data_IF_929359976347
#
_entry.id   IF_929359976347
#
_cell.length_a   1.000
_cell.length_b   1.000
_cell.length_c   1.000
_cell.angle_alpha   90.00
_cell.angle_beta   90.00
_cell.angle_gamma   90.00
#
_symmetry.space_group_name_H-M   'P 1'
#
loop_
_entity.id
_entity.type
_entity.pdbx_description
1 polymer ?
#
# COMPACT_ATOMS: atom_id res chain seq x y z
N UNK A 1 -11.94 19.18 14.80
CA UNK A 1 -13.16 19.28 14.13
C UNK A 1 -13.35 18.26 13.25
N UNK A 2 -13.13 17.00 13.10
CA UNK A 2 -13.89 16.04 12.11
C UNK A 2 -14.97 15.15 12.83
N UNK A 3 -14.21 15.08 14.63
CA UNK A 3 -14.62 14.39 15.52
C UNK A 3 -16.59 15.02 16.04
N UNK A 4 -16.18 16.65 16.05
CA UNK A 4 -17.10 17.33 16.31
C UNK A 4 -18.42 17.57 15.44
N UNK A 5 -18.05 17.36 13.73
CA UNK A 5 -19.04 17.21 13.24
C UNK A 5 -19.53 15.98 12.65
N UNK A 6 -18.76 14.97 12.95
CA UNK A 6 -19.47 13.69 14.07
C UNK A 6 -20.26 13.36 14.59
N UNK A 7 -20.62 14.55 15.58
CA UNK A 7 -21.05 14.42 17.12
C UNK A 7 -22.37 15.21 16.63
N UNK A 8 -22.41 16.13 15.86
CA UNK A 8 -23.53 17.02 15.47
C UNK A 8 -24.51 16.48 14.62
N UNK A 9 -24.08 15.40 13.76
CA UNK A 9 -25.14 14.59 13.01
C UNK A 9 -25.29 15.25 11.68
N UNK A 10 -25.58 14.80 10.12
CA UNK A 10 -25.40 15.33 9.01
C UNK A 10 -26.42 16.55 8.85
N UNK A 11 -26.85 16.97 9.69
CA UNK A 11 -28.49 18.15 9.48
C UNK A 11 -27.20 19.56 9.97
N UNK A 12 -27.06 19.45 11.07
CA UNK A 12 -26.29 20.24 12.35
C UNK A 12 -25.28 20.47 11.92
N UNK A 13 -24.20 19.64 11.16
CA UNK A 13 -23.01 20.04 10.82
C UNK A 13 -23.04 20.61 9.54
N UNK A 14 -24.51 20.53 8.57
CA UNK A 14 -24.25 21.33 7.49
C UNK A 14 -24.78 23.55 7.21
N UNK A 15 -25.60 23.31 8.61
CA UNK A 15 -25.70 24.74 9.58
C UNK A 15 -24.73 25.30 10.10
N UNK A 16 -23.74 24.18 10.39
CA UNK A 16 -22.17 24.46 11.39
C UNK A 16 -21.52 25.15 9.81
N UNK A 17 -21.08 24.53 9.07
CA UNK A 17 -20.32 24.97 8.27
C UNK A 17 -20.74 25.78 7.32
N UNK A 18 -22.42 26.02 7.07
CA UNK A 18 -22.74 27.51 6.75
C UNK A 18 -22.74 28.86 7.57
N UNK A 19 -22.69 28.61 8.90
CA UNK A 19 -22.35 29.33 10.06
C UNK A 19 -20.87 30.20 9.61
N UNK A 20 -19.86 29.01 9.54
CA UNK A 20 -18.16 29.44 9.67
C UNK A 20 -17.68 29.81 7.75
N UNK A 21 -18.55 31.08 7.99
CA UNK A 21 -18.31 31.88 6.30
C UNK A 21 -16.90 31.47 5.77
N UNK A 22 -15.64 31.77 7.00
CA UNK A 22 -14.21 31.56 6.34
C UNK A 22 -13.94 29.85 6.13
N UNK A 23 -14.35 28.94 6.91
CA UNK A 23 -14.38 27.23 7.05
C UNK A 23 -13.62 26.43 5.57
N UNK A 24 -14.75 27.01 4.10
CA UNK A 24 -14.03 26.42 3.32
C UNK A 24 -12.99 27.79 2.66
N UNK A 25 -12.16 28.42 3.15
CA UNK A 25 -11.40 29.46 2.27
C UNK A 25 -10.05 28.99 2.95
N UNK A 26 -10.60 28.36 4.38
CA UNK A 26 -9.06 27.66 5.30
C UNK A 26 -9.20 26.37 4.77
N UNK A 27 -10.34 25.29 4.49
CA UNK A 27 -9.73 24.39 3.99
C UNK A 27 -9.29 24.44 2.73
N UNK A 28 -9.48 25.31 2.16
CA UNK A 28 -9.06 25.16 0.60
C UNK A 28 -7.23 25.62 0.46
N UNK A 29 -7.24 26.43 1.25
CA UNK A 29 -5.99 26.66 1.79
C UNK A 29 -4.95 25.57 2.03
N UNK A 30 -5.04 25.23 3.31
CA UNK A 30 -4.44 23.87 3.29
C UNK A 30 -5.19 22.86 2.44
N UNK A 31 -5.82 22.96 1.75
CA UNK A 31 -5.98 21.75 0.20
C UNK A 31 -4.65 21.88 -0.65
N UNK A 32 -4.22 22.99 -0.82
CA UNK A 32 -3.36 23.41 -1.61
C UNK A 32 -1.99 22.82 -1.24
N UNK A 33 -1.90 22.75 0.55
CA UNK A 33 -0.56 22.26 1.10
C UNK A 33 -0.76 20.81 0.85
N UNK A 34 -1.88 19.59 0.47
CA UNK A 34 -2.08 18.57 0.60
C UNK A 34 -1.05 17.50 -1.24
N UNK A 35 -0.68 16.97 -0.79
CA UNK A 35 -0.25 16.72 -2.09
C UNK A 35 -1.07 16.00 -3.12
N UNK A 36 -0.75 16.69 -4.29
CA UNK A 36 -1.74 16.62 -5.83
C UNK A 36 -1.02 15.46 -6.56
N UNK A 37 -2.38 15.04 -7.86
CA UNK A 37 -1.46 14.29 -9.09
C UNK A 37 -0.05 15.20 -9.33
N UNK A 38 -0.35 16.54 -9.67
CA UNK A 38 1.05 17.51 -10.16
C UNK A 38 1.68 17.68 -9.28
N UNK A 39 1.64 17.98 -7.30
CA UNK A 39 2.87 18.71 -6.83
C UNK A 39 2.44 17.65 -5.88
N UNK A 40 2.73 16.11 -6.05
CA UNK A 40 3.33 15.12 -5.06
C UNK A 40 4.08 15.43 -3.76
N UNK A 41 3.07 15.12 -2.19
CA UNK A 41 3.80 15.77 -1.15
C UNK A 41 4.99 14.48 -0.76
N UNK A 42 6.51 14.54 -1.24
CA UNK A 42 7.57 13.57 -1.62
C UNK A 42 8.29 14.19 -0.13
N UNK A 43 8.34 12.79 1.07
CA UNK A 43 9.06 12.64 2.25
C UNK A 43 10.76 12.14 1.57
N UNK A 44 11.41 13.61 2.33
CA UNK A 44 12.85 13.59 2.93
C UNK A 44 13.44 12.55 3.69
N UNK A 45 12.68 11.74 4.17
CA UNK A 45 13.14 10.73 5.18
C UNK A 45 13.91 9.87 4.27
N UNK A 46 15.13 9.88 4.50
CA UNK A 46 16.16 9.05 4.44
C UNK A 46 15.74 7.33 4.41
N UNK A 47 15.84 6.65 2.97
CA UNK A 47 15.86 5.11 3.52
C UNK A 47 16.75 4.68 4.23
N UNK A 48 16.60 3.26 5.02
CA UNK A 48 17.19 3.24 6.24
C UNK A 48 16.89 1.29 5.58
N UNK A 49 18.01 0.77 5.36
CA UNK A 49 17.94 -0.50 5.57
C UNK A 49 17.68 -1.17 7.39
N UNK A 50 16.68 -1.34 7.42
CA UNK A 50 16.08 -2.15 8.27
C UNK A 50 17.13 -3.99 8.45
N UNK A 51 17.07 -4.41 7.71
CA UNK A 51 17.01 -5.66 7.66
C UNK A 51 17.36 -6.25 6.36
N UNK A 52 18.38 -7.09 6.29
CA UNK A 52 18.92 -8.01 5.21
C UNK A 52 18.64 -9.49 5.44
N UNK A 53 17.88 -10.20 5.17
CA UNK A 53 17.92 -11.98 5.91
C UNK A 53 18.01 -12.35 4.12
N UNK A 54 19.00 -13.57 4.39
CA UNK A 54 18.81 -14.43 3.51
C UNK A 54 18.01 -15.67 4.19
N UNK A 55 16.74 -15.67 4.08
CA UNK A 55 15.80 -17.23 4.38
C UNK A 55 15.13 -17.90 3.59
N UNK A 56 15.93 -18.57 3.94
CA UNK A 56 15.59 -20.92 2.87
C UNK A 56 14.49 -21.27 3.38
N UNK A 57 13.19 -20.69 4.63
CA UNK A 57 12.57 -21.46 4.99
C UNK A 57 13.49 -22.61 6.07
N UNK A 58 12.57 -23.61 6.23
CA UNK A 58 13.22 -24.36 6.90
C UNK A 58 14.44 -25.44 6.23
N UNK A 59 14.86 -24.68 5.23
CA UNK A 59 16.56 -25.42 4.84
C UNK A 59 17.64 -24.50 5.18
N UNK A 60 18.44 -25.18 5.33
CA UNK A 60 19.98 -24.78 5.61
C UNK A 60 20.50 -23.93 4.43
N UNK A 61 19.75 -24.35 3.63
CA UNK A 61 20.96 -23.86 2.41
C UNK A 61 20.06 -23.10 1.24
N UNK A 62 20.43 -22.41 0.27
CA UNK A 62 19.62 -21.84 -0.79
C UNK A 62 19.23 -22.94 -1.51
N UNK A 63 20.32 -24.13 -2.04
CA UNK A 63 20.17 -24.97 -3.15
C UNK A 63 19.16 -25.96 -2.62
N UNK A 64 18.74 -26.26 -1.31
CA UNK A 64 17.60 -27.42 -0.77
C UNK A 64 16.30 -26.87 -1.06
N UNK A 65 15.99 -25.71 -1.02
CA UNK A 65 15.22 -24.77 -1.28
C UNK A 65 15.25 -24.25 -2.82
N UNK A 66 15.77 -24.22 -3.62
CA UNK A 66 15.49 -24.53 -4.81
C UNK A 66 14.85 -26.12 -5.88
N UNK A 67 15.78 -27.12 -5.13
CA UNK A 67 15.24 -28.61 -4.79
C UNK A 67 13.61 -28.52 -4.84
N UNK A 68 13.56 -28.51 -3.89
CA UNK A 68 12.17 -28.16 -3.04
C UNK A 68 11.25 -27.20 -3.76
N UNK A 69 11.46 -26.40 -4.58
CA UNK A 69 10.78 -25.81 -4.94
C UNK A 69 10.53 -26.19 -6.44
N UNK A 70 11.39 -26.48 -6.89
CA UNK A 70 11.13 -27.37 -8.61
C UNK A 70 10.24 -28.62 -8.26
N UNK A 71 10.65 -29.25 -6.65
CA UNK A 71 9.35 -30.22 -7.07
C UNK A 71 7.95 -29.83 -6.29
N UNK A 72 7.83 -29.01 -5.72
CA UNK A 72 6.64 -28.51 -5.67
C UNK A 72 5.91 -27.55 -6.80
N UNK A 73 6.90 -26.44 -7.68
CA UNK A 73 6.08 -26.84 -9.04
C UNK A 73 5.90 -27.81 -9.77
N UNK A 74 6.34 -29.02 -9.67
CA UNK A 74 6.34 -30.17 -10.62
C UNK A 74 4.99 -30.57 -10.33
N UNK A 75 4.70 -31.05 -8.85
CA UNK A 75 3.37 -31.90 -8.30
C UNK A 75 2.05 -30.61 -8.25
N UNK A 76 2.21 -29.43 -8.18
CA UNK A 76 1.35 -28.42 -8.40
C UNK A 76 0.80 -27.95 -9.85
N UNK A 77 1.70 -28.31 -10.70
CA UNK A 77 1.61 -28.31 -12.73
C UNK A 77 0.66 -28.66 -13.02
N UNK A 78 0.17 -29.72 -12.43
CA UNK A 78 -0.56 -31.01 -12.58
C UNK A 78 -2.50 -30.39 -12.05
N UNK A 79 -1.88 -29.40 -11.04
CA UNK A 79 -3.03 -29.02 -10.32
C UNK A 79 -3.55 -27.15 -10.67
N UNK A 80 -2.69 -26.73 -10.82
CA UNK A 80 -2.88 -25.58 -11.64
C UNK A 80 -2.31 -24.65 -12.65
N UNK A 81 -3.45 -23.84 -13.45
CA UNK A 81 -3.16 -23.51 -15.06
C UNK A 81 -1.83 -22.01 -14.29
N UNK A 82 -2.27 -21.34 -13.55
CA UNK A 82 -1.62 -20.35 -12.96
C UNK A 82 -0.16 -19.77 -12.29
N UNK A 83 0.35 -21.09 -12.45
CA UNK A 83 1.51 -21.63 -12.03
C UNK A 83 2.53 -21.11 -13.12
N UNK A 84 1.86 -21.77 -14.44
CA UNK A 84 2.69 -21.85 -15.75
C UNK A 84 3.66 -20.02 -15.75
N UNK A 85 2.37 -19.11 -15.72
CA UNK A 85 2.36 -17.84 -16.07
C UNK A 85 3.66 -17.13 -15.65
N UNK A 86 3.77 -17.55 -14.13
CA UNK A 86 4.66 -16.71 -13.68
C UNK A 86 6.28 -17.03 -13.87
N UNK A 87 6.20 -18.69 -13.99
CA UNK A 87 7.67 -18.97 -14.75
C UNK A 87 8.03 -19.29 -15.98
N UNK A 88 7.14 -19.19 -16.87
CA UNK A 88 7.63 -18.11 -18.21
C UNK A 88 7.73 -17.04 -18.17
N UNK A 89 7.41 -15.80 -17.53
CA UNK A 89 7.79 -14.49 -17.67
C UNK A 89 8.68 -13.93 -17.24
N UNK A 90 10.01 -15.20 -17.19
CA UNK A 90 11.56 -14.70 -17.07
C UNK A 90 12.45 -15.03 -18.14
N UNK A 91 12.09 -15.96 -19.10
CA UNK A 91 12.18 -16.52 -20.35
C UNK A 91 12.25 -15.89 -21.76
N UNK A 92 12.06 -14.66 -21.68
CA UNK A 92 12.02 -13.68 -23.09
C UNK A 92 12.91 -12.35 -22.56
#
# INVERSE_FOLDING_TARGET
>A
MHQHLHQLGPRRAGDFIRTQANLIQQLAEVSALLGSEHYPLISDHKDELLVRDQSYGDHAKPEDYLDSFNTFIRDQLNQSVALAVVVNLRAT
#
